data_IF_607456242339
#
_entry.id   IF_607456242339
#
_cell.length_a   1.000
_cell.length_b   1.000
_cell.length_c   1.000
_cell.angle_alpha   90.00
_cell.angle_beta   90.00
_cell.angle_gamma   90.00
#
_symmetry.space_group_name_H-M   'P 1'
#
loop_
_entity.id
_entity.type
_entity.pdbx_description
1 polymer ?
#
# COMPACT_ATOMS: atom_id res chain seq x y z
N UNK A 1 25.24 -69.42 -20.58
CA UNK A 1 25.28 -71.25 -20.73
C UNK A 1 24.77 -71.81 -19.51
N UNK A 2 24.59 -72.41 -19.30
CA UNK A 2 23.37 -73.46 -19.61
C UNK A 2 22.19 -73.74 -18.09
N UNK A 3 20.60 -73.64 -18.90
CA UNK A 3 19.86 -73.88 -17.65
C UNK A 3 19.69 -75.62 -17.07
N UNK A 4 18.79 -75.43 -16.60
CA UNK A 4 18.27 -76.77 -16.06
C UNK A 4 18.86 -77.71 -14.73
N UNK A 5 18.12 -78.23 -13.82
CA UNK A 5 16.56 -78.56 -13.82
C UNK A 5 16.34 -79.40 -12.39
N UNK A 6 15.85 -79.56 -11.33
CA UNK A 6 15.02 -80.28 -10.35
C UNK A 6 14.17 -80.00 -9.58
N UNK A 7 13.34 -80.93 -9.47
CA UNK A 7 12.26 -80.51 -8.77
C UNK A 7 11.94 -81.30 -7.72
N UNK A 8 11.57 -81.09 -6.53
CA UNK A 8 11.05 -81.97 -5.69
C UNK A 8 9.73 -82.01 -4.50
N UNK A 9 8.54 -82.39 -4.91
CA UNK A 9 7.52 -82.45 -4.07
C UNK A 9 7.14 -82.45 -2.89
N UNK A 10 6.66 -82.17 -2.01
CA UNK A 10 5.59 -82.65 -0.95
C UNK A 10 3.99 -82.21 -0.91
N UNK A 11 3.36 -83.37 -0.94
CA UNK A 11 1.76 -82.99 -0.72
C UNK A 11 1.74 -82.75 0.88
N UNK A 12 0.69 -82.06 1.62
CA UNK A 12 -0.46 -82.16 1.11
C UNK A 12 -0.94 -81.39 2.40
N UNK A 13 -2.49 -81.04 2.58
CA UNK A 13 -3.50 -81.03 2.79
C UNK A 13 -4.45 -80.00 2.67
N UNK A 14 -5.90 -79.71 2.08
CA UNK A 14 -6.73 -79.80 2.63
C UNK A 14 -7.24 -77.90 2.54
N UNK A 15 -8.47 -77.19 1.87
CA UNK A 15 -9.73 -77.53 1.85
C UNK A 15 -10.12 -77.44 0.29
N UNK A 16 -10.99 -77.88 -0.49
CA UNK A 16 -12.09 -77.88 -1.26
C UNK A 16 -12.91 -76.83 -1.44
N UNK A 17 -13.44 -76.28 -2.62
CA UNK A 17 -13.93 -76.38 -3.35
C UNK A 17 -14.47 -75.87 -4.55
N UNK A 18 -14.47 -76.20 -5.74
CA UNK A 18 -15.00 -75.95 -6.65
C UNK A 18 -16.27 -75.20 -6.56
N UNK A 19 -16.77 -74.32 -7.89
CA UNK A 19 -18.07 -74.06 -8.34
C UNK A 19 -17.96 -72.81 -9.40
N UNK A 20 -17.62 -73.20 -10.58
CA UNK A 20 -17.85 -72.01 -11.55
C UNK A 20 -19.22 -71.68 -11.55
N UNK A 21 -19.56 -70.48 -11.56
CA UNK A 21 -20.54 -69.64 -12.54
C UNK A 21 -20.49 -68.58 -12.82
N UNK A 22 -20.72 -68.10 -14.06
CA UNK A 22 -19.64 -66.56 -14.66
C UNK A 22 -20.86 -65.18 -14.05
N UNK A 23 -19.72 -64.24 -13.98
CA UNK A 23 -20.81 -63.16 -14.06
C UNK A 23 -19.24 -61.74 -15.12
N UNK A 24 -20.14 -61.29 -16.34
CA UNK A 24 -18.75 -60.40 -17.10
C UNK A 24 -18.38 -58.85 -15.96
N UNK A 25 -17.08 -59.46 -16.25
CA UNK A 25 -16.56 -58.04 -15.60
C UNK A 25 -16.12 -56.99 -16.75
N UNK A 26 -17.41 -56.29 -17.16
CA UNK A 26 -16.64 -55.24 -18.27
C UNK A 26 -15.94 -54.23 -17.31
N UNK A 27 -14.98 -53.90 -18.09
CA UNK A 27 -14.41 -52.77 -17.60
C UNK A 27 -14.95 -51.48 -16.91
N UNK A 28 -14.53 -50.58 -15.95
CA UNK A 28 -14.92 -49.41 -16.20
C UNK A 28 -13.61 -48.95 -15.20
N UNK A 29 -13.03 -48.39 -16.03
CA UNK A 29 -12.06 -47.53 -16.22
C UNK A 29 -12.60 -45.87 -15.91
N UNK A 30 -12.97 -45.56 -14.70
CA UNK A 30 -13.23 -44.17 -14.27
C UNK A 30 -12.42 -43.26 -14.46
N UNK A 31 -12.20 -42.77 -15.83
CA UNK A 31 -11.13 -41.59 -16.04
C UNK A 31 -12.61 -40.10 -15.38
N UNK A 32 -12.40 -39.76 -14.51
CA UNK A 32 -12.64 -38.37 -13.71
C UNK A 32 -11.89 -37.69 -15.01
N UNK A 33 -12.15 -37.03 -15.87
CA UNK A 33 -11.62 -36.37 -16.40
C UNK A 33 -12.33 -34.92 -15.78
N UNK A 34 -11.28 -34.22 -14.71
CA UNK A 34 -11.79 -33.43 -13.61
C UNK A 34 -11.33 -31.77 -15.06
N UNK A 35 -12.43 -31.59 -15.72
CA UNK A 35 -12.26 -30.72 -16.32
C UNK A 35 -12.33 -29.32 -15.46
N UNK A 36 -11.30 -28.75 -14.59
CA UNK A 36 -10.70 -27.65 -14.20
C UNK A 36 -11.08 -26.52 -15.25
N UNK A 37 -12.08 -25.92 -14.84
CA UNK A 37 -12.08 -24.74 -15.45
C UNK A 37 -11.66 -23.64 -14.40
N UNK A 38 -10.43 -23.76 -14.18
CA UNK A 38 -9.92 -22.38 -14.04
C UNK A 38 -10.54 -21.49 -14.57
N UNK A 39 -11.64 -20.87 -14.27
CA UNK A 39 -11.88 -19.51 -14.20
C UNK A 39 -10.43 -18.43 -14.49
N UNK A 40 -9.52 -18.23 -14.81
CA UNK A 40 -8.55 -17.43 -14.68
C UNK A 40 -9.07 -16.69 -13.23
N UNK A 41 -8.48 -16.77 -12.07
CA UNK A 41 -8.91 -15.87 -11.09
C UNK A 41 -7.93 -14.57 -12.02
N UNK A 42 -9.36 -13.65 -12.18
CA UNK A 42 -8.85 -12.12 -12.51
C UNK A 42 -7.58 -11.34 -11.61
N UNK A 43 -6.80 -11.04 -11.93
CA UNK A 43 -5.79 -10.70 -11.08
C UNK A 43 -6.40 -9.37 -10.30
N UNK A 44 -5.81 -9.40 -9.03
CA UNK A 44 -6.59 -8.58 -7.97
C UNK A 44 -6.33 -6.95 -8.92
N UNK A 45 -7.36 -6.00 -8.57
CA UNK A 45 -7.43 -4.62 -9.31
C UNK A 45 -6.32 -4.09 -8.41
N UNK A 46 -5.26 -3.44 -9.31
CA UNK A 46 -4.48 -2.13 -8.68
C UNK A 46 -5.04 -1.34 -8.49
N UNK A 47 -4.64 -0.92 -7.60
CA UNK A 47 -4.93 0.73 -6.96
C UNK A 47 -3.92 1.85 -7.18
N UNK A 48 -4.28 2.57 -8.06
CA UNK A 48 -3.29 3.92 -8.03
C UNK A 48 -3.08 5.08 -7.18
N UNK A 49 -1.42 5.37 -7.11
CA UNK A 49 -1.03 6.19 -5.95
C UNK A 49 -0.85 7.32 -6.43
N UNK A 50 -0.34 8.37 -6.33
CA UNK A 50 0.32 9.39 -6.49
C UNK A 50 0.86 9.79 -5.45
N UNK A 51 2.09 9.57 -6.01
CA UNK A 51 3.05 10.59 -4.58
C UNK A 51 3.31 12.37 -5.13
N UNK A 52 3.18 13.08 -4.21
CA UNK A 52 3.95 14.62 -4.71
C UNK A 52 4.61 15.22 -3.63
N UNK A 53 5.98 15.35 -4.06
CA UNK A 53 6.99 15.53 -3.13
C UNK A 53 6.65 17.70 -2.86
N UNK A 54 6.68 17.97 -1.69
CA UNK A 54 6.67 18.90 -1.26
C UNK A 54 7.81 19.76 -0.68
N UNK A 55 7.82 20.97 -0.27
CA UNK A 55 9.45 21.22 0.29
C UNK A 55 8.18 22.59 0.77
N UNK A 56 9.03 23.77 2.02
CA UNK A 56 8.50 24.74 2.87
C UNK A 56 9.21 25.68 1.81
N UNK A 57 8.64 26.93 1.91
CA UNK A 57 9.06 28.18 0.91
C UNK A 57 10.65 28.47 1.46
N UNK A 58 11.55 28.49 0.60
CA UNK A 58 13.13 28.61 0.88
C UNK A 58 13.99 27.62 1.41
N UNK A 59 13.01 26.48 1.48
CA UNK A 59 14.22 24.98 1.83
C UNK A 59 14.52 24.71 0.27
N UNK A 60 15.13 23.69 0.47
CA UNK A 60 16.07 23.14 -0.86
C UNK A 60 16.28 24.00 -1.68
N UNK A 61 16.93 25.44 -1.98
CA UNK A 61 16.59 26.08 -2.86
C UNK A 61 17.59 25.69 -4.21
N UNK A 62 17.11 25.83 -5.61
CA UNK A 62 17.22 24.95 -6.64
C UNK A 62 17.22 23.61 -7.00
N UNK A 63 16.82 23.10 -6.10
CA UNK A 63 16.45 21.27 -5.87
C UNK A 63 14.98 21.73 -6.83
N UNK A 64 14.54 20.90 -8.19
CA UNK A 64 13.38 20.97 -8.29
C UNK A 64 13.02 19.36 -8.38
N UNK A 65 14.25 18.27 -8.97
CA UNK A 65 13.99 17.37 -9.00
C UNK A 65 13.80 16.58 -7.94
N UNK A 66 12.54 15.51 -7.87
CA UNK A 66 12.50 14.26 -7.36
C UNK A 66 13.61 13.52 -6.65
N UNK A 67 13.86 13.43 -5.10
CA UNK A 67 15.20 12.05 -4.66
C UNK A 67 15.08 11.47 -5.91
N UNK A 68 16.14 10.39 -6.78
CA UNK A 68 16.21 9.79 -7.74
C UNK A 68 15.73 7.89 -6.78
N UNK A 69 15.58 7.85 -5.67
CA UNK A 69 15.32 7.05 -4.98
C UNK A 69 13.70 6.60 -4.78
N UNK A 70 13.02 7.90 -5.43
CA UNK A 70 11.67 7.90 -5.21
C UNK A 70 11.29 7.06 -6.11
N UNK A 71 11.54 7.02 -7.65
CA UNK A 71 11.37 6.00 -8.56
C UNK A 71 10.83 4.28 -8.15
N UNK A 72 11.74 3.86 -7.18
CA UNK A 72 11.70 2.69 -6.82
C UNK A 72 10.40 2.72 -5.51
N UNK A 73 9.54 3.71 -5.03
CA UNK A 73 8.65 3.45 -3.80
C UNK A 73 7.34 2.58 -4.39
N UNK A 74 7.43 2.17 -5.74
CA UNK A 74 5.88 1.30 -6.24
C UNK A 74 6.74 0.52 -7.04
N UNK A 75 8.49 0.00 -7.02
CA UNK A 75 8.79 -0.97 -7.84
C UNK A 75 8.24 -2.43 -6.42
N UNK A 76 7.60 -3.37 -7.13
CA UNK A 76 6.75 -4.55 -6.57
C UNK A 76 8.45 -5.48 -6.72
N UNK A 77 9.14 -5.57 -6.92
CA UNK A 77 10.53 -6.12 -6.69
C UNK A 77 11.72 -5.71 -5.93
N UNK A 78 10.99 -4.59 -5.60
CA UNK A 78 12.24 -3.93 -4.88
C UNK A 78 11.81 -4.14 -3.35
N UNK A 79 12.55 -5.04 -2.85
CA UNK A 79 12.22 -5.46 -1.32
C UNK A 79 12.21 -4.18 -0.53
N UNK A 80 11.15 -4.04 0.34
CA UNK A 80 10.86 -2.63 1.25
C UNK A 80 10.40 -1.44 0.56
N UNK A 81 9.83 -1.35 -0.89
CA UNK A 81 9.36 -0.81 -1.02
C UNK A 81 7.43 -1.07 -1.04
N UNK A 82 6.56 0.30 -1.13
CA UNK A 82 5.32 0.36 -0.67
C UNK A 82 4.66 -0.70 -1.60
N UNK A 83 5.23 -1.50 -2.74
CA UNK A 83 4.33 -2.30 -3.47
C UNK A 83 5.13 -3.26 -2.88
N UNK A 84 6.07 -3.53 -2.86
CA UNK A 84 6.24 -4.66 -2.49
C UNK A 84 6.11 -5.43 -0.81
N UNK A 85 5.97 -4.39 -0.04
CA UNK A 85 5.66 -4.65 0.97
C UNK A 85 3.84 -5.14 1.14
N UNK A 86 3.00 -4.30 0.59
CA UNK A 86 2.06 -4.47 0.20
C UNK A 86 1.43 -6.06 -0.63
N UNK A 87 2.06 -6.12 -1.68
CA UNK A 87 2.34 -7.49 -2.20
C UNK A 87 2.16 -8.27 -1.41
N UNK A 88 3.21 -8.17 -0.65
CA UNK A 88 3.83 -9.30 0.52
C UNK A 88 2.99 -9.88 1.24
N UNK A 89 2.39 -8.72 2.48
CA UNK A 89 1.70 -8.54 3.35
C UNK A 89 0.12 -9.01 3.24
N UNK A 90 -0.22 -8.94 1.90
CA UNK A 90 -1.55 -9.29 1.51
C UNK A 90 -1.38 -10.10 0.19
N UNK A 91 -0.44 -11.05 0.65
CA UNK A 91 -0.59 -12.08 -0.81
C UNK A 91 -0.73 -12.07 -2.11
N UNK A 92 -0.58 -10.76 -2.33
CA UNK A 92 -1.23 -10.09 -3.89
C UNK A 92 -2.22 -9.50 -4.21
N UNK A 93 -3.23 -9.73 -2.99
CA UNK A 93 -4.95 -9.14 -3.13
C UNK A 93 -5.11 -7.75 -2.97
N UNK A 94 -4.26 -7.04 -1.89
CA UNK A 94 -3.76 -5.40 -2.41
C UNK A 94 -2.76 -5.33 -2.78
N UNK A 95 -2.93 -4.47 -4.03
CA UNK A 95 -1.95 -4.38 -5.00
C UNK A 95 -2.02 -2.91 -5.46
N UNK A 96 -0.86 -2.43 -4.43
CA UNK A 96 -0.40 -0.28 -4.27
C UNK A 96 0.38 -0.11 -5.48
N UNK A 97 0.02 0.23 -6.69
CA UNK A 97 1.31 0.99 -7.72
C UNK A 97 1.11 2.72 -7.64
N UNK A 98 1.70 3.39 -8.46
CA UNK A 98 1.77 4.78 -8.25
C UNK A 98 3.09 5.03 -9.47
N UNK A 99 2.41 6.80 -9.17
CA UNK A 99 3.31 7.52 -10.03
C UNK A 99 3.91 8.54 -9.10
N UNK A 100 5.49 8.77 -9.23
CA UNK A 100 6.10 10.19 -8.33
C UNK A 100 5.82 11.34 -9.52
N UNK A 101 5.55 12.02 -8.53
CA UNK A 101 5.43 13.97 -9.11
C UNK A 101 6.54 14.48 -10.22
N UNK A 102 6.80 14.90 -11.48
CA UNK A 102 7.52 15.19 -11.85
C UNK A 102 8.73 16.40 -11.28
N UNK A 103 8.38 17.16 -9.95
CA UNK A 103 9.08 17.49 -8.99
C UNK A 103 8.65 17.76 -7.72
N UNK A 104 9.72 18.70 -7.20
CA UNK A 104 9.42 19.19 -5.95
C UNK A 104 8.65 20.57 -5.78
N UNK A 105 7.05 20.83 -4.94
CA UNK A 105 6.28 21.73 -4.69
C UNK A 105 6.74 22.52 -3.59
N UNK A 106 6.68 24.16 -4.16
CA UNK A 106 7.14 24.79 -2.85
C UNK A 106 5.98 25.06 -1.97
N UNK A 107 5.62 25.21 -0.37
CA UNK A 107 4.46 26.04 0.14
C UNK A 107 4.59 27.42 -0.14
N UNK A 108 3.61 28.09 0.17
CA UNK A 108 4.04 29.20 0.14
C UNK A 108 4.56 30.27 0.92
N UNK A 109 4.44 29.21 2.48
CA UNK A 109 5.25 29.86 3.94
C UNK A 109 6.35 29.20 3.91
N UNK A 110 6.98 29.43 5.17
CA UNK A 110 8.19 28.99 5.56
C UNK A 110 7.95 27.70 7.10
N UNK A 111 8.33 26.39 7.22
CA UNK A 111 7.33 26.00 8.36
C UNK A 111 6.87 26.60 9.56
N UNK A 112 7.90 28.11 10.12
CA UNK A 112 7.59 28.25 10.91
C UNK A 112 5.91 28.70 11.17
N UNK A 113 5.52 29.30 10.07
CA UNK A 113 4.04 29.96 9.51
C UNK A 113 3.27 29.16 9.89
N UNK A 114 3.57 27.10 9.58
CA UNK A 114 2.40 26.12 9.96
C UNK A 114 2.56 25.53 10.76
N UNK A 115 3.82 25.88 11.88
CA UNK A 115 3.61 25.22 13.27
C UNK A 115 2.94 25.74 13.97
N UNK A 116 2.29 25.11 14.81
CA UNK A 116 1.80 25.62 16.32
C UNK A 116 2.55 26.18 17.33
N UNK A 117 2.23 26.57 18.22
CA UNK A 117 3.07 27.58 18.79
C UNK A 117 3.17 26.49 20.01
N UNK A 118 2.38 25.49 20.27
CA UNK A 118 2.34 24.67 21.53
C UNK A 118 2.37 23.20 20.62
N UNK A 119 3.23 22.28 21.76
CA UNK A 119 3.34 20.72 21.08
C UNK A 119 1.76 19.90 21.17
N UNK A 120 0.99 20.37 22.27
CA UNK A 120 -0.01 19.96 22.07
C UNK A 120 -1.58 19.82 21.23
N UNK A 121 -0.97 21.39 20.32
CA UNK A 121 -1.79 21.72 18.73
C UNK A 121 -1.43 21.21 17.68
N UNK A 122 -2.70 21.25 16.90
CA UNK A 122 -2.33 20.88 15.70
C UNK A 122 -2.24 22.27 14.83
N UNK A 123 -0.64 22.16 14.16
CA UNK A 123 0.16 22.71 13.43
C UNK A 123 -1.14 23.18 12.07
N UNK A 124 -1.20 24.29 11.07
CA UNK A 124 -1.53 24.89 9.76
C UNK A 124 -1.12 23.37 9.18
N UNK A 125 -1.42 21.98 8.42
CA UNK A 125 -0.81 21.23 7.47
C UNK A 125 -1.57 21.08 6.66
N UNK A 126 -3.19 21.82 6.86
CA UNK A 126 -4.07 21.38 5.98
C UNK A 126 -3.99 22.83 5.09
N UNK A 127 -3.43 23.91 5.75
CA UNK A 127 -3.33 24.71 4.62
C UNK A 127 -1.76 24.57 3.87
N UNK A 128 -0.75 23.83 4.22
CA UNK A 128 0.34 23.16 4.06
C UNK A 128 0.20 22.25 2.75
N UNK A 129 -0.80 21.46 3.28
CA UNK A 129 -1.57 20.20 1.94
C UNK A 129 -2.20 20.68 0.65
N UNK A 130 -3.13 22.00 1.11
CA UNK A 130 -3.67 22.62 0.53
C UNK A 130 -2.46 23.17 -0.73
N UNK A 131 -1.56 23.88 -0.10
CA UNK A 131 -0.38 25.10 -1.14
C UNK A 131 0.00 24.15 -2.02
N UNK A 132 0.46 22.62 -1.31
CA UNK A 132 0.94 21.86 -2.17
C UNK A 132 0.28 21.31 -3.54
N UNK A 133 -1.31 20.86 -2.93
CA UNK A 133 -1.68 20.00 -3.86
C UNK A 133 -2.40 21.01 -5.16
N UNK A 134 -2.25 22.62 -5.16
CA UNK A 134 -3.04 23.47 -5.93
C UNK A 134 -1.72 23.67 -6.77
N UNK A 135 -0.63 23.30 -6.49
CA UNK A 135 0.85 23.71 -7.16
C UNK A 135 0.55 22.29 -8.47
N UNK A 136 0.50 20.76 -7.63
CA UNK A 136 0.56 19.97 -8.54
C UNK A 136 -0.64 19.63 -8.87
N UNK A 137 -1.58 19.96 -8.50
CA UNK A 137 -2.64 19.99 -9.74
C UNK A 137 -2.49 21.06 -11.72
N UNK A 138 -1.57 21.79 -11.42
CA UNK A 138 -1.05 22.75 -12.14
C UNK A 138 -0.44 21.60 -13.67
N UNK A 139 0.09 20.44 -13.36
CA UNK A 139 0.94 19.77 -13.88
C UNK A 139 0.61 18.35 -14.02
N UNK A 140 -0.43 17.68 -12.80
CA UNK A 140 -0.38 16.19 -12.87
C UNK A 140 -2.04 15.84 -12.94
N UNK A 141 -2.17 15.34 -13.89
CA UNK A 141 -3.85 14.96 -14.27
C UNK A 141 -3.85 13.72 -13.16
N UNK A 142 -5.04 14.29 -12.21
CA UNK A 142 -5.13 13.22 -11.00
C UNK A 142 -6.44 12.55 -11.54
N UNK A 143 -6.79 12.53 -12.81
CA UNK A 143 -8.33 11.79 -13.50
C UNK A 143 -7.37 10.39 -13.42
N UNK A 144 -5.73 10.36 -13.71
CA UNK A 144 -5.09 8.62 -13.58
C UNK A 144 -5.24 7.77 -12.76
N UNK A 145 -5.44 8.37 -11.23
CA UNK A 145 -5.52 7.89 -10.12
C UNK A 145 -6.90 7.73 -9.00
N UNK A 146 -8.22 7.81 -10.33
CA UNK A 146 -9.43 7.47 -9.29
C UNK A 146 -9.79 6.16 -10.36
N UNK A 147 -9.34 5.07 -10.10
CA UNK A 147 -9.62 3.91 -10.39
C UNK A 147 -9.98 2.67 -9.51
N UNK A 148 -10.95 2.90 -8.22
CA UNK A 148 -11.45 2.35 -7.56
C UNK A 148 -13.18 1.27 -8.30
N UNK A 149 -13.18 1.77 -9.48
CA UNK A 149 -14.43 1.27 -10.45
C UNK A 149 -13.74 -0.53 -10.86
N UNK A 150 -15.13 -1.38 -10.65
CA UNK A 150 -14.47 -2.45 -10.87
C UNK A 150 -13.68 -2.85 -12.33
N UNK A 151 -13.84 -1.76 -13.49
CA UNK A 151 -12.75 -2.22 -14.04
C UNK A 151 -10.94 -1.75 -13.81
N UNK A 152 -10.65 -1.23 -13.09
CA UNK A 152 -9.83 -1.01 -12.56
C UNK A 152 -8.70 -0.05 -13.57
N UNK A 153 -10.15 0.50 -15.03
CA UNK A 153 -9.36 1.43 -15.73
C UNK A 153 -9.25 2.91 -14.97
N UNK A 154 -8.52 3.94 -15.36
CA UNK A 154 -8.56 4.99 -14.46
C UNK A 154 -9.55 6.21 -15.25
N UNK A 155 -10.22 6.83 -14.61
CA UNK A 155 -11.78 7.99 -14.43
C UNK A 155 -12.29 7.50 -16.01
N UNK A 156 -12.73 6.07 -15.12
CA UNK A 156 -13.51 5.14 -16.21
C UNK A 156 -15.09 6.14 -15.60
N UNK A 157 -16.19 5.31 -15.83
CA UNK A 157 -17.75 5.29 -16.13
C UNK A 157 -18.13 5.18 -14.87
N UNK A 158 -17.53 3.67 -14.01
CA UNK A 158 -17.68 3.28 -12.86
C UNK A 158 -17.10 3.51 -11.69
N UNK A 159 -15.90 4.45 -11.91
CA UNK A 159 -15.09 5.11 -10.72
C UNK A 159 -15.62 6.50 -10.23
N UNK A 160 -15.54 6.65 -9.06
CA UNK A 160 -15.88 7.53 -7.95
C UNK A 160 -15.81 8.87 -7.81
N UNK A 161 -15.11 9.15 -8.83
CA UNK A 161 -14.79 10.77 -9.26
C UNK A 161 -13.65 11.29 -7.88
N UNK A 162 -12.87 10.39 -7.19
CA UNK A 162 -12.15 10.75 -6.26
C UNK A 162 -10.51 10.06 -6.61
N UNK A 163 -9.17 11.01 -6.05
CA UNK A 163 -7.80 10.00 -6.87
C UNK A 163 -8.15 9.29 -4.89
N UNK A 164 -7.88 7.98 -5.52
CA UNK A 164 -8.14 6.63 -4.73
C UNK A 164 -6.79 6.56 -3.57
N UNK A 165 -5.41 7.08 -3.45
CA UNK A 165 -4.45 8.02 -2.64
C UNK A 165 -3.60 8.98 -3.01
N UNK A 166 -3.14 9.72 -2.12
CA UNK A 166 -2.21 10.93 -2.31
C UNK A 166 -1.65 10.89 -1.46
N UNK A 167 -0.17 11.10 -1.44
CA UNK A 167 0.66 10.82 -0.44
C UNK A 167 1.84 12.19 -0.42
N UNK A 168 1.73 12.89 0.15
CA UNK A 168 1.85 14.70 0.20
C UNK A 168 3.73 14.24 1.18
N UNK A 169 4.60 13.96 0.55
CA UNK A 169 6.15 13.85 0.85
C UNK A 169 6.82 15.12 0.73
N UNK A 170 7.10 15.20 2.56
CA UNK A 170 7.52 16.95 2.88
C UNK A 170 9.31 16.32 2.68
N UNK A 171 10.01 17.35 2.54
CA UNK A 171 11.44 17.08 2.46
C UNK A 171 11.74 17.22 4.20
N UNK A 172 10.92 18.12 4.82
CA UNK A 172 11.12 18.09 6.24
C UNK A 172 9.81 18.16 7.16
N UNK A 173 9.77 17.34 7.97
CA UNK A 173 8.59 17.98 8.64
C UNK A 173 9.13 18.77 10.16
N UNK A 174 9.20 19.82 10.45
CA UNK A 174 9.62 19.93 12.20
C UNK A 174 8.36 20.01 13.01
N UNK A 175 8.93 20.23 14.34
CA UNK A 175 7.74 20.25 15.17
C UNK A 175 6.47 20.89 15.10
N UNK A 176 5.85 20.62 15.60
CA UNK A 176 4.34 20.99 15.40
C UNK A 176 3.60 21.63 14.21
N UNK A 177 4.14 21.33 12.81
CA UNK A 177 3.94 21.67 12.02
C UNK A 177 2.53 20.39 11.99
N UNK A 178 2.75 19.47 12.23
CA UNK A 178 1.63 18.53 12.18
C UNK A 178 0.90 18.03 14.03
N UNK A 179 1.45 17.70 14.73
CA UNK A 179 1.39 17.73 16.17
C UNK A 179 2.52 17.29 16.82
N UNK A 180 3.21 18.11 17.82
CA UNK A 180 4.02 18.01 18.55
C UNK A 180 5.45 17.21 17.52
N UNK A 181 5.98 15.74 17.86
CA UNK A 181 7.06 15.47 17.19
C UNK A 181 6.88 14.37 16.11
N UNK A 182 5.24 14.66 15.37
CA UNK A 182 4.98 13.75 14.56
C UNK A 182 5.71 13.64 13.13
N UNK A 183 6.10 12.99 12.65
CA UNK A 183 6.45 13.01 11.15
C UNK A 183 5.58 12.71 9.93
N UNK A 184 4.61 12.00 10.43
CA UNK A 184 3.42 11.66 9.34
C UNK A 184 2.06 11.75 10.15
N UNK A 185 1.51 12.30 9.31
CA UNK A 185 -0.80 11.89 9.58
C UNK A 185 -1.01 11.46 8.51
N UNK A 186 -2.26 10.85 8.58
CA UNK A 186 -2.82 9.37 7.75
C UNK A 186 -4.06 10.18 7.05
N UNK A 187 -4.01 11.83 7.00
CA UNK A 187 -5.03 12.41 6.62
C UNK A 187 -4.53 13.87 6.00
N UNK A 188 -5.20 14.73 4.99
CA UNK A 188 -4.81 15.91 4.28
C UNK A 188 -5.02 16.99 5.33
N UNK A 189 -6.47 16.92 6.13
CA UNK A 189 -6.86 17.55 7.10
C UNK A 189 -7.20 18.99 6.56
N UNK A 190 -7.64 18.86 5.29
CA UNK A 190 -8.46 20.43 5.25
C UNK A 190 -9.94 19.86 5.31
N UNK A 191 -11.31 20.58 5.53
CA UNK A 191 -12.65 20.29 6.13
C UNK A 191 -13.61 20.06 4.85
N UNK A 192 -12.86 20.91 3.63
CA UNK A 192 -13.87 20.68 2.77
C UNK A 192 -12.75 20.30 1.24
N UNK A 193 -13.63 19.32 0.66
CA UNK A 193 -12.70 18.32 -0.40
C UNK A 193 -12.27 18.68 -1.74
N UNK A 194 -11.36 19.50 -1.63
CA UNK A 194 -10.65 19.85 -2.52
C UNK A 194 -11.12 18.97 -4.60
N UNK A 195 -11.53 19.93 -5.38
CA UNK A 195 -11.60 19.89 -6.46
C UNK A 195 -10.79 20.26 -7.26
N UNK A 196 -10.29 19.29 -7.96
CA UNK A 196 -8.91 19.62 -9.37
C UNK A 196 -9.22 20.15 -10.08
N UNK A 197 -8.74 20.72 -11.40
CA UNK A 197 -8.85 21.06 -12.86
C UNK A 197 -9.49 19.82 -13.68
N UNK A 198 -9.09 18.87 -13.17
CA UNK A 198 -9.32 17.62 -14.17
C UNK A 198 -10.47 16.98 -14.45
N UNK A 199 -11.39 16.96 -15.45
CA UNK A 199 -12.23 16.33 -15.20
C UNK A 199 -12.97 15.08 -15.20
N UNK A 200 -13.37 14.49 -14.44
CA UNK A 200 -13.71 13.08 -14.74
C UNK A 200 -14.89 12.47 -15.48
N UNK A 201 -15.23 11.27 -15.68
CA UNK A 201 -15.66 10.56 -16.59
C UNK A 201 -17.52 11.56 -16.72
N UNK A 202 -17.76 11.59 -15.50
CA UNK A 202 -18.99 12.00 -15.26
C UNK A 202 -19.30 13.88 -15.66
N UNK A 203 -18.14 14.32 -15.79
CA UNK A 203 -18.56 15.58 -16.09
C UNK A 203 -18.18 16.54 -15.15
N UNK A 204 -17.84 15.87 -14.02
CA UNK A 204 -17.17 16.86 -12.94
C UNK A 204 -16.37 16.54 -12.69
N UNK A 205 -15.53 17.84 -11.68
CA UNK A 205 -14.16 18.04 -11.42
C UNK A 205 -13.59 16.28 -10.69
N UNK A 206 -12.43 15.90 -10.93
CA UNK A 206 -11.53 15.11 -9.95
C UNK A 206 -11.53 15.53 -8.72
N UNK A 207 -12.15 14.94 -7.56
CA UNK A 207 -12.00 15.19 -5.99
C UNK A 207 -10.67 14.70 -5.48
N UNK A 208 -9.79 15.02 -4.42
CA UNK A 208 -9.08 14.64 -3.75
C UNK A 208 -9.55 14.84 -2.30
N UNK A 209 -10.70 13.57 -1.65
CA UNK A 209 -10.91 13.44 -0.42
C UNK A 209 -9.59 13.87 1.02
N UNK A 210 -10.18 14.51 1.68
CA UNK A 210 -9.01 14.53 2.67
C UNK A 210 -8.38 13.48 3.31
N UNK A 211 -9.37 12.51 3.87
CA UNK A 211 -9.07 10.67 3.98
C UNK A 211 -8.84 9.99 2.80
N UNK A 212 -8.19 10.47 1.76
CA UNK A 212 -7.39 9.56 0.73
C UNK A 212 -6.25 9.91 0.44
N UNK A 213 -5.61 10.85 1.80
CA UNK A 213 -4.45 10.85 1.62
C UNK A 213 -3.17 10.64 2.56
N UNK A 214 -2.21 11.50 2.70
CA UNK A 214 -1.41 11.27 3.68
C UNK A 214 -0.41 12.58 3.46
N UNK A 215 0.33 12.80 5.26
CA UNK A 215 1.27 13.74 4.99
C UNK A 215 2.40 13.57 5.58
N UNK A 216 3.47 13.64 5.05
CA UNK A 216 4.97 12.84 6.19
C UNK A 216 6.35 13.55 5.57
N UNK A 217 7.05 13.18 6.32
CA UNK A 217 8.51 13.35 6.15
C UNK A 217 8.88 12.04 5.08
N UNK A 218 9.79 12.63 4.21
CA UNK A 218 10.89 11.76 3.65
C UNK A 218 11.93 12.14 3.11
N UNK A 219 13.15 11.50 4.08
CA UNK A 219 14.50 11.89 3.61
C UNK A 219 15.09 10.72 2.72
N UNK A 220 14.57 9.60 3.28
CA UNK A 220 15.37 8.37 2.50
C UNK A 220 14.50 7.78 2.13
N UNK A 221 14.43 6.65 1.62
CA UNK A 221 13.87 5.59 1.01
C UNK A 221 13.24 4.99 2.09
N UNK A 222 13.99 4.56 2.62
CA UNK A 222 13.19 3.74 4.02
C UNK A 222 12.67 4.53 5.03
N UNK A 223 12.58 5.38 5.19
CA UNK A 223 11.76 6.22 6.02
C UNK A 223 10.80 6.60 5.45
N UNK A 224 10.68 7.27 3.97
CA UNK A 224 9.61 7.16 3.07
C UNK A 224 8.67 6.62 3.10
N UNK A 225 9.49 5.04 2.21
CA UNK A 225 8.03 4.05 2.82
C UNK A 225 7.88 3.65 3.70
N UNK A 226 8.35 3.86 5.01
CA UNK A 226 8.13 3.24 6.36
C UNK A 226 6.70 4.48 6.81
N UNK A 227 7.04 5.08 6.38
CA UNK A 227 5.72 6.30 7.60
C UNK A 227 4.27 5.93 5.96
N UNK A 228 5.04 5.97 4.96
CA UNK A 228 4.19 5.72 3.99
C UNK A 228 3.18 4.51 3.99
N UNK A 229 3.82 3.58 4.11
CA UNK A 229 3.13 2.48 4.94
C UNK A 229 2.38 2.22 6.16
N UNK A 230 3.06 2.97 6.82
CA UNK A 230 2.76 3.32 8.21
C UNK A 230 0.82 3.93 8.17
N UNK A 231 1.23 5.08 7.38
CA UNK A 231 -0.19 6.08 7.16
C UNK A 231 -1.04 5.50 6.57
N UNK A 232 -0.77 4.67 5.12
CA UNK A 232 -1.25 4.30 4.67
C UNK A 232 -2.37 3.00 5.31
N UNK A 233 -1.71 2.54 5.86
CA UNK A 233 -2.76 1.44 7.48
C UNK A 233 -3.67 2.05 7.86
N UNK A 234 -3.48 3.60 8.58
CA UNK A 234 -4.52 3.85 8.73
C UNK A 234 -5.47 4.52 8.07
N UNK A 235 -5.36 4.87 6.69
CA UNK A 235 -6.58 4.91 5.62
C UNK A 235 -7.22 3.86 5.42
N UNK A 236 -6.77 2.63 5.27
CA UNK A 236 -7.12 1.46 5.37
C UNK A 236 -8.03 0.62 6.35
N UNK A 237 -7.90 1.91 7.14
CA UNK A 237 -8.95 1.78 8.35
C UNK A 237 -8.20 1.18 9.95
N UNK A 238 -6.97 1.20 10.58
CA UNK A 238 -6.18 0.48 11.12
C UNK A 238 -5.64 1.16 12.42
N UNK A 239 -5.47 0.82 13.36
CA UNK A 239 -5.14 1.94 14.12
C UNK A 239 -3.91 1.80 14.89
N UNK A 240 -3.45 2.65 15.35
CA UNK A 240 -2.09 2.06 16.13
C UNK A 240 -1.59 1.35 17.21
N UNK A 241 -1.13 0.53 17.50
CA UNK A 241 -0.59 -0.97 18.37
C UNK A 241 0.67 -0.42 19.26
N UNK A 242 0.97 0.90 19.26
CA UNK A 242 2.37 1.12 20.01
C UNK A 242 0.97 2.30 20.85
N UNK A 243 1.85 2.93 22.18
CA UNK A 243 1.44 3.73 22.83
C UNK A 243 1.52 5.24 22.53
N UNK A 244 0.67 5.95 22.00
CA UNK A 244 0.30 7.19 21.05
C UNK A 244 0.31 8.27 22.52
N UNK A 245 0.36 7.77 23.91
CA UNK A 245 -0.03 8.70 24.57
C UNK A 245 1.28 9.97 25.20
N UNK A 246 2.46 9.47 24.06
CA UNK A 246 4.00 10.67 24.14
C UNK A 246 3.17 11.78 23.43
N UNK A 247 2.65 11.52 22.75
CA UNK A 247 1.74 12.87 21.62
C UNK A 247 1.29 14.04 22.43
N UNK A 248 0.33 13.47 23.91
CA UNK A 248 -0.62 14.05 24.19
C UNK A 248 -0.12 14.26 25.53
N UNK A 249 1.57 14.17 26.31
CA UNK A 249 1.60 14.67 27.59
C UNK A 249 2.01 15.41 27.53
N UNK A 250 2.60 16.34 28.53
CA UNK A 250 3.21 17.75 29.18
C UNK A 250 4.43 17.16 29.18
N UNK A 251 5.68 16.47 29.38
CA UNK A 251 6.67 16.01 29.24
C UNK A 251 7.42 14.90 28.29
N UNK A 252 8.33 14.60 28.40
CA UNK A 252 9.17 13.69 27.18
C UNK A 252 9.20 12.50 28.56
N UNK A 253 8.62 11.42 28.07
CA UNK A 253 9.06 10.16 28.82
C UNK A 253 10.34 10.03 28.70
N UNK A 254 11.05 8.96 29.74
CA UNK A 254 12.41 8.79 29.61
C UNK A 254 12.38 7.80 28.59
N UNK A 255 13.65 7.64 28.17
CA UNK A 255 14.04 6.17 27.01
C UNK A 255 13.62 5.09 27.66
N UNK A 256 13.38 4.60 28.77
CA UNK A 256 13.32 3.42 29.27
C UNK A 256 11.72 3.34 29.43
N UNK A 257 10.83 4.26 29.66
CA UNK A 257 9.39 4.61 29.46
C UNK A 257 8.77 4.91 28.37
N UNK A 258 9.14 5.31 27.11
CA UNK A 258 8.91 5.67 26.02
C UNK A 258 8.91 4.27 24.85
N UNK A 259 7.20 3.87 24.76
CA UNK A 259 7.11 2.99 23.73
C UNK A 259 6.49 3.09 23.18
N UNK A 260 6.88 4.44 22.52
CA UNK A 260 6.45 5.17 21.05
C UNK A 260 6.67 3.86 19.94
N UNK A 261 6.22 3.07 19.52
CA UNK A 261 6.42 2.29 18.27
C UNK A 261 7.12 1.25 18.91
N UNK A 262 8.36 0.11 17.64
CA UNK A 262 9.05 -0.65 18.72
C UNK A 262 10.26 0.20 19.16
N UNK A 263 10.13 1.58 19.70
CA UNK A 263 11.19 2.27 20.83
C UNK A 263 12.45 2.31 20.20
N UNK A 264 13.28 2.69 21.11
CA UNK A 264 14.80 2.51 20.54
C UNK A 264 15.24 1.17 20.47
N UNK A 265 14.32 0.04 19.89
CA UNK A 265 14.44 -1.45 19.75
C UNK A 265 14.58 -1.93 18.23
N UNK A 266 14.39 -0.49 17.49
CA UNK A 266 14.63 -1.02 15.61
C UNK A 266 15.67 -0.18 15.13
N UNK A 267 17.09 -0.55 15.59
CA UNK A 267 17.75 0.37 14.45
C UNK A 267 18.78 -1.23 15.13
#
# INVERSE_FOLDING_TARGET
MSLRTTLGRFRQSRDDMNVRNGLAYRLLALVVLATSWAVAAEEPPVLKALVVFGKFKGELPGVDAPPAWAEDIFDPERPGSVSHFYDEMSFGQHRVRGEIAPRWYAAEQTAEYYAADNRLEKGKFSELALDILQKADRDIDFARFDNDGPDGIPNSGDDNGIADIVFLVMASIPRNVLIGAATGISHLGFAEIYETSDWGAKGRPIRVHPDRGTLQQGRTFAETVGIMCHEYGHVLGLTDLYDVDFIAQAEPRSPEDDSAGIGKWGL
#
